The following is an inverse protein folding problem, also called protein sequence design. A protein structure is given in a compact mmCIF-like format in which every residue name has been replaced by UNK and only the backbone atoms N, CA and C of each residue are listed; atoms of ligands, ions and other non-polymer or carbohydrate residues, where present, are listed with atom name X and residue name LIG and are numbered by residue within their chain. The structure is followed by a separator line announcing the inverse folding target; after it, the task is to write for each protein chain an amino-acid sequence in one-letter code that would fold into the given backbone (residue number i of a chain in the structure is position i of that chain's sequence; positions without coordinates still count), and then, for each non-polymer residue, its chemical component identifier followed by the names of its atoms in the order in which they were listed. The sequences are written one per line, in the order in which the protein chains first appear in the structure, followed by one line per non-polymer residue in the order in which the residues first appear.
data_IF_345227889153
#
_entry.id   IF_345227889153
#
_cell.length_a   1.000
_cell.length_b   1.000
_cell.length_c   1.000
_cell.angle_alpha   90.00
_cell.angle_beta   90.00
_cell.angle_gamma   90.00
#
_symmetry.space_group_name_H-M   'P 1'
#
loop_
_entity.id
_entity.type
_entity.pdbx_description
1 polymer ?
#
# COMPACT_ATOMS: atom_id res chain seq x y z
N UNK A 1 -31.49 20.54 48.08
CA UNK A 1 -30.54 21.05 48.96
C UNK A 1 -29.47 21.92 48.41
N UNK A 2 -29.65 23.26 48.15
CA UNK A 2 -28.48 23.95 48.66
C UNK A 2 -27.45 23.73 48.66
N UNK A 3 -26.40 24.30 48.05
CA UNK A 3 -26.21 26.26 48.44
C UNK A 3 -25.18 26.45 47.10
N UNK A 4 -25.37 27.42 46.32
CA UNK A 4 -25.22 28.86 46.36
C UNK A 4 -23.96 29.37 46.69
N UNK A 5 -22.92 30.08 46.36
CA UNK A 5 -22.46 31.02 47.57
C UNK A 5 -21.31 31.71 46.09
N UNK A 6 -22.30 32.88 46.19
CA UNK A 6 -21.91 34.57 45.30
C UNK A 6 -20.25 34.93 45.81
N UNK A 7 -19.38 35.19 45.55
CA UNK A 7 -18.63 37.22 45.98
C UNK A 7 -17.24 37.72 44.62
N UNK A 8 -18.08 38.51 44.08
CA UNK A 8 -17.77 39.69 44.44
C UNK A 8 -16.52 40.49 44.27
N UNK A 9 -16.06 41.11 43.49
CA UNK A 9 -15.56 42.37 43.29
C UNK A 9 -14.22 42.89 43.66
N UNK A 10 -13.34 43.48 42.89
CA UNK A 10 -13.04 45.14 42.94
C UNK A 10 -12.28 45.45 41.73
N UNK A 11 -12.78 46.50 41.60
CA UNK A 11 -12.50 47.65 40.95
C UNK A 11 -10.80 48.19 41.41
N UNK A 12 -10.00 48.50 40.73
CA UNK A 12 -9.08 49.85 41.36
C UNK A 12 -8.98 50.71 40.08
N UNK A 13 -9.63 51.70 39.98
CA UNK A 13 -9.45 52.69 38.41
C UNK A 13 -8.59 54.08 39.29
N UNK A 14 -7.30 53.96 38.76
CA UNK A 14 -6.27 55.41 38.38
C UNK A 14 -6.08 55.57 36.98
N UNK A 15 -6.82 56.87 36.56
CA UNK A 15 -6.38 57.86 37.02
C UNK A 15 -5.40 58.90 35.71
N UNK A 16 -6.39 59.56 35.14
CA UNK A 16 -5.95 60.88 33.86
C UNK A 16 -5.04 61.37 33.85
N UNK A 17 -3.54 61.37 32.45
CA UNK A 17 -4.08 63.29 32.34
C UNK A 17 -3.81 63.07 30.66
N UNK A 18 -4.30 64.03 30.11
CA UNK A 18 -4.20 64.31 28.38
C UNK A 18 -2.99 65.03 28.06
N UNK A 19 -2.17 64.32 26.57
CA UNK A 19 -1.81 65.41 26.19
C UNK A 19 -2.40 65.78 24.38
N UNK A 20 -2.33 66.99 24.15
CA UNK A 20 -3.06 67.51 22.65
C UNK A 20 -2.29 67.01 21.48
N UNK A 21 -2.94 67.06 20.59
CA UNK A 21 -2.88 67.48 19.09
C UNK A 21 -2.26 66.76 17.93
N UNK A 22 -3.23 67.04 16.91
CA UNK A 22 -3.17 66.78 15.66
C UNK A 22 -4.09 65.97 14.95
N UNK A 23 -4.86 66.58 14.60
CA UNK A 23 -6.13 66.24 13.14
C UNK A 23 -5.40 65.60 12.35
N UNK A 24 -5.84 64.51 11.70
CA UNK A 24 -6.21 64.44 10.72
C UNK A 24 -7.39 63.39 10.12
N UNK A 25 -8.81 63.36 9.95
CA UNK A 25 -9.86 62.30 9.75
C UNK A 25 -9.48 61.63 8.43
N UNK A 26 -9.25 60.31 8.05
CA UNK A 26 -9.64 59.33 7.11
C UNK A 26 -10.18 58.39 7.45
N UNK A 27 -11.50 58.12 7.02
CA UNK A 27 -12.53 56.79 7.38
C UNK A 27 -11.76 55.86 6.19
N UNK A 28 -11.10 54.77 6.96
CA UNK A 28 -10.52 53.55 5.77
C UNK A 28 -12.40 52.92 5.95
N UNK A 29 -13.35 52.30 4.98
CA UNK A 29 -13.86 51.48 4.83
C UNK A 29 -13.12 50.51 4.19
N UNK A 30 -13.85 49.73 4.38
CA UNK A 30 -13.71 48.10 3.21
C UNK A 30 -12.47 48.04 3.43
N UNK A 31 -11.76 46.84 3.98
CA UNK A 31 -11.31 45.35 2.96
C UNK A 31 -11.73 44.90 1.86
N UNK A 32 -12.03 45.97 0.75
CA UNK A 32 -11.80 45.44 -0.18
C UNK A 32 -10.90 45.28 -1.02
N UNK A 33 -11.59 43.48 -1.11
CA UNK A 33 -10.37 42.40 -2.34
C UNK A 33 -9.39 43.62 -2.91
N UNK A 34 -8.41 43.72 -2.43
CA UNK A 34 -7.83 44.15 -3.71
C UNK A 34 -6.74 42.61 -4.79
N UNK A 35 -7.20 42.68 -5.93
CA UNK A 35 -6.83 41.57 -6.83
C UNK A 35 -5.26 41.48 -6.73
N UNK A 36 -4.87 40.65 -6.55
CA UNK A 36 -3.69 39.90 -6.40
C UNK A 36 -3.23 40.40 -7.68
N UNK A 37 -2.06 41.37 -8.11
CA UNK A 37 -1.40 41.04 -9.29
C UNK A 37 -0.63 39.67 -9.68
N UNK A 38 -1.16 39.75 -10.83
CA UNK A 38 -1.00 38.26 -11.28
C UNK A 38 -1.88 37.31 -11.25
N UNK A 39 -1.80 36.33 -11.43
CA UNK A 39 -2.41 35.01 -11.65
C UNK A 39 -3.08 34.42 -10.06
N UNK A 40 -4.41 34.42 -9.75
CA UNK A 40 -4.59 33.80 -8.76
C UNK A 40 -5.60 32.43 -8.62
N UNK A 41 -5.20 31.40 -8.36
CA UNK A 41 -5.83 30.38 -8.20
C UNK A 41 -6.57 29.96 -7.07
N UNK A 42 -7.83 29.56 -7.11
CA UNK A 42 -8.71 29.44 -5.79
C UNK A 42 -10.15 28.21 -6.29
N UNK A 43 -10.09 27.50 -5.66
CA UNK A 43 -11.05 26.66 -5.45
C UNK A 43 -12.42 26.88 -4.43
N UNK A 44 -13.63 27.25 -4.77
CA UNK A 44 -14.64 27.48 -3.65
C UNK A 44 -15.02 26.28 -2.65
N UNK A 45 -15.09 24.89 -3.64
CA UNK A 45 -14.99 23.53 -2.57
C UNK A 45 -14.16 22.74 -3.28
N UNK A 46 -12.59 23.12 -2.35
CA UNK A 46 -11.77 22.06 -2.09
C UNK A 46 -11.53 20.59 -2.14
N UNK A 47 -12.98 20.61 -1.33
CA UNK A 47 -12.83 19.01 -0.55
C UNK A 47 -14.38 18.48 -1.03
N UNK A 48 -14.04 17.30 -1.61
CA UNK A 48 -15.67 16.56 -2.14
C UNK A 48 -15.58 15.46 -1.20
N UNK A 49 -17.22 15.57 -0.48
CA UNK A 49 -17.13 14.15 0.36
C UNK A 49 -18.31 13.44 -0.31
N UNK A 50 -17.65 12.05 -0.80
CA UNK A 50 -18.34 11.14 -1.73
C UNK A 50 -19.85 10.58 -0.41
N UNK A 51 -19.49 10.65 0.55
CA UNK A 51 -20.39 10.19 1.68
C UNK A 51 -20.19 8.59 1.38
N UNK A 52 -21.09 7.18 1.66
CA UNK A 52 -20.71 6.18 1.59
C UNK A 52 -20.80 5.40 -0.28
N UNK A 53 -19.81 4.56 -0.46
CA UNK A 53 -20.03 3.87 -1.89
C UNK A 53 -19.55 2.39 -1.58
N UNK A 54 -20.24 1.46 -2.45
CA UNK A 54 -19.75 0.30 -2.65
C UNK A 54 -18.06 0.13 -2.64
N UNK A 55 -17.38 -0.42 -2.41
CA UNK A 55 -16.52 -1.31 -3.01
C UNK A 55 -16.46 -1.59 -4.34
N UNK A 56 -15.23 -1.33 -5.27
CA UNK A 56 -15.36 -1.46 -6.93
C UNK A 56 -16.11 -0.27 -7.27
N UNK A 57 -17.03 0.77 -6.48
CA UNK A 57 -17.89 1.67 -7.69
C UNK A 57 -16.58 3.00 -7.96
N UNK A 58 -16.37 3.62 -9.36
CA UNK A 58 -16.10 4.50 -9.87
C UNK A 58 -16.98 5.55 -9.10
N UNK A 59 -16.15 6.58 -8.16
CA UNK A 59 -16.35 7.80 -7.81
C UNK A 59 -15.98 9.14 -9.17
N UNK A 60 -16.65 9.94 -9.37
CA UNK A 60 -16.38 10.98 -10.12
C UNK A 60 -17.17 12.52 -9.68
N UNK A 61 -16.04 13.35 -9.72
CA UNK A 61 -16.55 14.31 -9.50
C UNK A 61 -15.44 15.80 -10.29
N UNK A 62 -16.09 16.98 -10.51
CA UNK A 62 -15.52 17.62 -11.07
C UNK A 62 -15.34 18.77 -10.51
N UNK A 63 -13.72 19.60 -9.77
CA UNK A 63 -13.96 20.58 -9.53
C UNK A 63 -13.72 21.70 -10.13
N UNK A 64 -14.53 23.01 -9.20
CA UNK A 64 -14.14 24.61 -10.45
C UNK A 64 -12.93 24.62 -9.90
N UNK A 65 -12.11 25.37 -10.83
CA UNK A 65 -11.22 25.78 -10.73
C UNK A 65 -11.41 27.65 -10.88
N UNK A 66 -11.07 28.47 -10.29
CA UNK A 66 -11.36 30.26 -10.45
C UNK A 66 -9.87 30.79 -10.58
N UNK A 67 -9.95 31.46 -11.55
CA UNK A 67 -8.97 32.63 -11.20
C UNK A 67 -9.50 34.11 -10.93
N UNK A 68 -8.85 34.50 -9.42
CA UNK A 68 -9.03 35.75 -8.94
C UNK A 68 -8.07 36.80 -9.10
N UNK A 69 -7.14 36.85 -9.82
CA UNK A 69 -6.42 37.56 -10.46
C UNK A 69 -6.34 38.10 -11.51
N UNK A 70 -5.46 38.87 -11.59
CA UNK A 70 -5.20 40.33 -13.20
C UNK A 70 -5.27 39.47 -14.11
N UNK A 71 -3.95 38.51 -14.33
CA UNK A 71 -3.83 37.73 -15.15
C UNK A 71 -3.60 35.99 -15.47
N UNK A 72 -4.16 35.66 -16.64
CA UNK A 72 -4.26 34.15 -17.30
C UNK A 72 -3.33 33.30 -16.40
N UNK A 73 -4.24 32.26 -15.72
CA UNK A 73 -4.17 31.26 -14.90
C UNK A 73 -3.53 30.25 -15.38
N UNK A 74 -2.53 29.84 -15.45
CA UNK A 74 -1.74 28.40 -16.34
C UNK A 74 -1.93 27.13 -15.14
N UNK A 75 -2.63 26.22 -15.64
CA UNK A 75 -2.83 24.42 -14.62
C UNK A 75 -1.62 24.24 -15.69
N UNK A 76 -0.15 23.88 -14.77
CA UNK A 76 0.86 23.17 -15.88
C UNK A 76 0.62 21.32 -15.14
N UNK A 77 -0.20 21.04 -14.40
CA UNK A 77 -0.75 19.58 -13.99
C UNK A 77 -1.54 19.61 -13.23
N UNK A 78 -2.36 18.18 -12.98
CA UNK A 78 -3.40 18.15 -12.07
C UNK A 78 -2.78 16.61 -11.43
N UNK A 79 -2.37 15.82 -10.68
CA UNK A 79 -1.83 14.90 -10.39
C UNK A 79 -2.63 14.39 -9.24
N UNK A 80 -3.02 13.11 -9.29
CA UNK A 80 -3.64 12.25 -7.84
C UNK A 80 -2.54 11.90 -7.03
N UNK A 81 -2.97 11.77 -5.73
CA UNK A 81 -1.53 10.99 -4.60
C UNK A 81 -1.58 9.53 -4.89
N UNK A 82 -1.87 8.81 -6.10
CA UNK A 82 -1.81 7.21 -6.41
C UNK A 82 -2.27 7.09 -7.54
N UNK A 83 -2.58 6.08 -7.95
CA UNK A 83 -2.76 5.32 -9.34
C UNK A 83 -3.93 4.66 -9.68
N UNK A 84 -5.22 4.93 -8.51
CA UNK A 84 -6.02 4.96 -8.64
C UNK A 84 -6.95 5.97 -8.84
N UNK A 85 -6.04 7.40 -8.88
CA UNK A 85 -7.12 8.81 -9.36
C UNK A 85 -6.51 8.88 -10.29
N UNK A 86 -7.54 9.26 -12.01
CA UNK A 86 -7.07 9.72 -12.82
C UNK A 86 -7.84 11.47 -13.01
N UNK A 87 -6.72 12.16 -13.38
CA UNK A 87 -7.08 13.61 -14.00
C UNK A 87 -7.16 13.84 -15.05
N UNK A 88 -8.40 15.00 -15.77
CA UNK A 88 -8.62 15.43 -16.79
C UNK A 88 -8.61 17.11 -16.59
N UNK A 89 -7.49 17.94 -17.12
CA UNK A 89 -7.87 19.46 -17.00
C UNK A 89 -8.32 19.12 -18.06
N UNK A 90 -9.71 20.05 -18.58
CA UNK A 90 -10.67 20.71 -19.23
C UNK A 90 -10.07 22.25 -20.13
N UNK A 91 -9.39 22.97 -19.23
CA UNK A 91 -8.51 23.78 -20.03
C UNK A 91 -7.42 24.56 -18.99
N UNK A 92 -6.49 24.59 -19.60
CA UNK A 92 -5.53 24.53 -18.95
C UNK A 92 -5.06 26.12 -18.94
N UNK A 93 -5.50 27.08 -19.70
CA UNK A 93 -5.88 28.94 -19.36
C UNK A 93 -6.91 29.79 -19.14
N UNK A 94 -6.96 29.95 -17.87
CA UNK A 94 -8.23 30.17 -17.29
C UNK A 94 -8.19 31.96 -17.95
N UNK A 95 -8.97 33.08 -18.03
CA UNK A 95 -8.50 34.18 -17.85
C UNK A 95 -8.59 34.80 -16.86
N UNK A 96 -8.50 36.00 -16.78
CA UNK A 96 -8.88 36.80 -15.08
C UNK A 96 -10.56 36.61 -14.65
N UNK A 97 -10.77 36.39 -13.80
CA UNK A 97 -12.35 36.40 -13.89
C UNK A 97 -13.03 34.85 -14.30
N UNK A 98 -12.01 33.71 -14.83
CA UNK A 98 -12.61 33.03 -15.54
C UNK A 98 -12.57 31.74 -14.66
N UNK A 99 -13.24 30.49 -15.00
CA UNK A 99 -13.40 29.49 -14.43
C UNK A 99 -12.80 28.24 -15.36
N UNK A 100 -12.16 27.31 -14.87
CA UNK A 100 -11.49 25.57 -15.67
C UNK A 100 -12.26 24.68 -14.63
N UNK A 101 -12.33 23.43 -15.42
CA UNK A 101 -12.82 21.96 -14.80
C UNK A 101 -11.55 21.40 -14.46
N UNK A 102 -11.23 20.49 -13.26
CA UNK A 102 -10.54 19.69 -13.55
C UNK A 102 -11.65 18.23 -12.67
N UNK A 103 -11.85 17.46 -14.03
CA UNK A 103 -12.55 16.43 -13.69
C UNK A 103 -11.47 15.09 -12.70
N UNK A 104 -12.21 14.66 -12.08
CA UNK A 104 -11.30 13.49 -10.51
C UNK A 104 -12.47 12.17 -11.05
N UNK A 105 -11.66 11.06 -11.31
CA UNK A 105 -11.90 9.59 -10.98
C UNK A 105 -11.35 9.24 -10.12
N UNK A 106 -12.26 8.17 -9.15
CA UNK A 106 -11.54 7.99 -7.99
C UNK A 106 -11.70 6.21 -8.08
N UNK A 107 -11.11 5.40 -8.10
CA UNK A 107 -11.17 3.87 -8.02
C UNK A 107 -11.63 3.83 -6.47
N UNK A 108 -12.44 2.78 -6.28
CA UNK A 108 -12.82 2.60 -4.77
C UNK A 108 -12.27 0.75 -4.68
N UNK A 109 -12.16 0.05 -5.80
CA UNK A 109 -11.68 -1.04 -5.83
C UNK A 109 -10.50 -1.90 -5.08
N UNK A 110 -10.30 -2.82 -4.48
CA UNK A 110 -9.63 -3.52 -3.40
C UNK A 110 -9.80 -2.26 -2.02
N UNK A 111 -10.59 -1.01 -2.01
CA UNK A 111 -10.39 -0.42 -0.89
C UNK A 111 -11.36 -0.67 -0.09
N UNK A 112 -11.12 -0.62 1.25
CA UNK A 112 -12.41 -0.90 2.09
C UNK A 112 -12.15 0.37 3.16
N UNK A 113 -13.16 1.13 4.27
CA UNK A 113 -12.76 1.28 5.16
C UNK A 113 -12.81 3.36 4.71
N UNK A 114 -12.24 4.61 5.83
CA UNK A 114 -12.39 5.52 5.43
C UNK A 114 -11.41 5.61 4.33
N UNK A 115 -11.26 6.48 2.70
CA UNK A 115 -10.69 6.87 2.14
C UNK A 115 -10.75 8.24 1.75
N UNK A 116 -9.33 8.99 1.72
CA UNK A 116 -9.15 10.20 1.49
C UNK A 116 -8.15 10.13 0.19
N UNK A 117 -8.13 10.65 -0.46
CA UNK A 117 -7.40 11.03 -1.89
C UNK A 117 -7.65 12.57 -2.00
N UNK A 118 -5.88 13.02 -2.46
CA UNK A 118 -5.57 14.14 -2.97
C UNK A 118 -5.09 14.35 -4.08
N UNK A 119 -5.56 15.46 -4.79
CA UNK A 119 -4.84 15.94 -6.43
C UNK A 119 -4.24 17.22 -5.87
N UNK A 120 -2.95 17.02 -6.50
CA UNK A 120 -2.27 18.46 -6.59
C UNK A 120 -2.32 19.38 -7.67
N UNK A 121 -2.87 20.00 -7.56
CA UNK A 121 -2.68 21.40 -9.09
C UNK A 121 -1.89 21.91 -8.95
N UNK A 122 -0.56 21.99 -10.07
CA UNK A 122 0.30 22.82 -9.60
C UNK A 122 -0.15 23.92 -10.97
N UNK A 123 0.75 25.49 -10.72
CA UNK A 123 0.32 26.73 -11.88
C UNK A 123 1.37 27.31 -11.63
N UNK A 124 0.86 28.41 -12.23
CA UNK A 124 1.99 29.94 -12.45
C UNK A 124 1.55 30.83 -11.61
N UNK A 125 0.53 30.04 -10.52
CA UNK A 125 0.07 31.60 -9.63
C UNK A 125 1.13 31.55 -8.81
N UNK A 126 2.05 33.29 -7.89
CA UNK A 126 2.93 33.04 -7.66
C UNK A 126 2.98 33.01 -6.03
N UNK A 127 1.80 32.87 -5.43
CA UNK A 127 1.58 33.08 -4.37
C UNK A 127 1.32 31.52 -3.67
N UNK A 128 0.32 30.84 -4.51
CA UNK A 128 -0.10 29.84 -4.00
C UNK A 128 0.04 28.84 -5.47
N UNK A 129 0.97 28.68 -5.51
CA UNK A 129 1.63 27.52 -6.93
C UNK A 129 1.22 26.14 -6.79
N UNK A 130 0.91 25.33 -5.82
CA UNK A 130 0.13 24.18 -5.77
C UNK A 130 -1.46 24.29 -5.28
N UNK A 131 -1.84 23.88 -5.48
CA UNK A 131 -4.16 24.28 -4.95
C UNK A 131 -3.67 22.33 -4.29
N UNK A 132 -4.03 21.93 -3.03
CA UNK A 132 -4.71 20.63 -2.71
C UNK A 132 -6.30 20.35 -3.24
N UNK A 133 -6.35 19.86 -3.84
CA UNK A 133 -7.55 19.27 -4.10
C UNK A 133 -8.02 17.68 -3.22
N UNK A 134 -8.89 17.99 -2.77
CA UNK A 134 -9.32 16.27 -1.91
C UNK A 134 -10.94 15.36 -1.86
N UNK A 135 -10.37 14.53 -2.20
CA UNK A 135 -11.78 13.64 -2.16
C UNK A 135 -11.86 12.63 -1.42
N UNK A 136 -12.77 12.57 -0.16
CA UNK A 136 -13.04 11.81 0.72
C UNK A 136 -14.56 10.76 1.10
N UNK A 137 -14.23 9.82 1.62
CA UNK A 137 -15.93 9.47 2.07
C UNK A 137 -15.43 8.05 2.82
N UNK A 138 -16.42 6.90 3.36
CA UNK A 138 -16.22 5.53 3.17
C UNK A 138 -16.35 4.77 2.40
N UNK A 139 -15.83 3.74 1.75
CA UNK A 139 -15.83 2.49 0.96
C UNK A 139 -16.53 1.65 1.91
N UNK A 140 -17.67 0.81 1.58
CA UNK A 140 -18.11 0.02 2.49
C UNK A 140 -18.19 -1.54 1.21
N UNK A 141 -18.07 -2.73 2.08
CA UNK A 141 -18.11 -4.04 1.09
C UNK A 141 -19.18 -4.59 2.18
N UNK A 142 -20.45 -4.83 0.94
CA UNK A 142 -21.51 -5.64 1.44
C UNK A 142 -21.76 -6.82 0.81
N UNK A 143 -20.71 -7.24 0.04
CA UNK A 143 -20.46 -9.10 0.29
C UNK A 143 -18.84 -8.89 -0.29
N UNK A 144 -18.41 -9.99 0.78
CA UNK A 144 -17.15 -10.47 0.58
C UNK A 144 -17.29 -12.07 0.63
N UNK A 145 -15.70 -12.37 0.67
CA UNK A 145 -15.58 -13.69 1.44
C UNK A 145 -15.06 -13.93 2.87
N UNK A 146 -15.05 -15.03 3.51
CA UNK A 146 -14.01 -14.74 4.53
C UNK A 146 -13.73 -16.28 4.57
N UNK A 147 -12.00 -16.07 4.58
CA UNK A 147 -11.16 -15.16 4.34
C UNK A 147 -11.15 -14.60 2.87
N UNK A 148 -11.23 -13.07 3.00
CA UNK A 148 -11.15 -12.14 1.70
C UNK A 148 -9.45 -12.88 0.93
N UNK A 149 -9.04 -13.06 1.70
CA UNK A 149 -7.46 -13.40 1.31
C UNK A 149 -6.91 -14.34 1.98
N UNK A 150 -7.16 -15.98 1.49
CA UNK A 150 -6.49 -17.95 1.70
C UNK A 150 -5.21 -17.05 1.51
N UNK A 151 -4.71 -17.45 2.95
CA UNK A 151 -2.89 -17.66 3.02
C UNK A 151 -2.92 -19.12 3.16
N UNK A 152 -2.44 -19.68 2.50
CA UNK A 152 -2.25 -20.83 2.49
C UNK A 152 -1.02 -21.46 3.56
N UNK A 153 -0.07 -20.43 3.19
CA UNK A 153 1.61 -20.36 4.32
C UNK A 153 2.34 -21.57 3.04
N UNK A 154 3.35 -22.11 4.01
CA UNK A 154 4.45 -23.26 3.22
C UNK A 154 3.59 -24.16 2.90
N UNK A 155 3.76 -25.25 2.17
CA UNK A 155 2.75 -25.90 1.36
C UNK A 155 3.93 -26.60 0.46
N UNK A 156 4.21 -27.99 1.12
CA UNK A 156 5.10 -29.06 0.77
C UNK A 156 4.90 -29.47 -0.76
N UNK A 157 6.18 -29.27 -1.81
CA UNK A 157 5.70 -29.42 -3.08
C UNK A 157 5.30 -31.04 -3.32
N UNK A 158 4.09 -31.12 -4.09
CA UNK A 158 3.51 -32.53 -4.38
C UNK A 158 2.50 -33.16 -3.11
N UNK A 159 2.58 -32.17 -2.61
CA UNK A 159 0.94 -32.05 -1.58
C UNK A 159 0.00 -31.19 -1.99
N UNK A 160 -1.17 -31.65 -1.90
CA UNK A 160 -2.56 -30.95 -1.89
C UNK A 160 -2.82 -29.98 -0.37
N UNK A 161 -3.27 -28.48 -0.47
CA UNK A 161 -4.26 -28.24 0.45
C UNK A 161 -5.47 -27.55 0.34
N UNK A 162 -6.22 -28.45 1.35
CA UNK A 162 -7.72 -28.12 1.33
C UNK A 162 -7.84 -26.87 2.32
N UNK A 163 -8.91 -26.30 2.05
CA UNK A 163 -9.28 -24.93 2.66
C UNK A 163 -10.66 -24.57 2.32
N UNK A 164 -11.43 -23.66 3.47
CA UNK A 164 -12.94 -23.35 2.50
C UNK A 164 -12.86 -22.07 3.31
N UNK A 165 -13.75 -21.44 2.26
CA UNK A 165 -14.30 -20.05 2.20
C UNK A 165 -15.40 -19.99 2.35
N UNK A 166 -16.26 -18.95 3.11
CA UNK A 166 -17.45 -18.67 3.28
C UNK A 166 -18.02 -17.08 2.47
N UNK A 167 -18.70 -17.07 2.18
CA UNK A 167 -19.48 -15.98 1.72
C UNK A 167 -19.84 -14.88 2.95
N UNK A 168 -19.79 -13.66 3.30
CA UNK A 168 -19.69 -13.51 3.93
C UNK A 168 -20.21 -11.50 3.86
N UNK A 169 -20.29 -10.62 4.71
CA UNK A 169 -20.76 -9.04 4.49
C UNK A 169 -22.20 -8.92 4.71
N UNK A 170 -22.69 -7.56 4.33
CA UNK A 170 -24.27 -7.67 4.66
C UNK A 170 -25.23 -7.94 4.25
N UNK A 171 -25.00 -8.07 2.50
CA UNK A 171 -25.77 -9.10 1.79
C UNK A 171 -25.74 -10.41 1.59
N UNK A 172 -24.68 -11.04 2.20
CA UNK A 172 -24.32 -12.42 2.88
C UNK A 172 -26.07 -13.33 3.25
N UNK A 173 -26.79 -12.82 3.35
CA UNK A 173 -27.80 -13.26 3.94
C UNK A 173 -28.73 -13.94 2.59
N UNK A 174 -28.85 -12.83 2.05
CA UNK A 174 -29.82 -13.29 0.27
C UNK A 174 -29.04 -13.13 -1.08
N UNK A 175 -28.03 -13.40 -0.71
CA UNK A 175 -26.81 -13.79 -2.06
C UNK A 175 -26.41 -15.15 -1.61
N UNK A 176 -26.56 -15.52 -3.15
CA UNK A 176 -26.24 -17.44 -3.40
C UNK A 176 -25.17 -16.86 -4.15
N UNK A 177 -24.05 -17.99 -4.41
CA UNK A 177 -22.95 -18.53 -5.47
C UNK A 177 -23.31 -19.47 -6.14
N UNK A 178 -23.46 -18.64 -7.60
CA UNK A 178 -23.95 -19.01 -9.18
C UNK A 178 -22.89 -20.20 -9.99
N UNK A 179 -21.80 -19.91 -9.81
CA UNK A 179 -20.85 -20.36 -10.74
C UNK A 179 -19.52 -19.51 -9.78
N UNK A 180 -18.20 -20.14 -9.68
CA UNK A 180 -16.84 -20.19 -9.47
C UNK A 180 -15.84 -20.75 -10.46
N UNK A 181 -14.73 -19.65 -10.99
CA UNK A 181 -14.10 -19.75 -11.64
C UNK A 181 -12.08 -20.03 -10.65
N UNK A 182 -11.97 -20.45 -11.03
CA UNK A 182 -10.10 -19.84 -10.36
C UNK A 182 -9.69 -19.55 -11.75
N UNK A 183 -8.59 -18.47 -11.56
CA UNK A 183 -7.19 -17.88 -11.97
C UNK A 183 -6.35 -18.94 -12.56
N UNK A 184 -6.30 -19.70 -11.85
CA UNK A 184 -5.33 -20.97 -12.63
C UNK A 184 -5.93 -22.85 -12.27
N UNK A 185 -6.61 -22.76 -12.82
CA UNK A 185 -6.99 -24.10 -12.74
C UNK A 185 -6.38 -25.42 -12.86
N UNK A 186 -4.68 -25.75 -12.57
CA UNK A 186 -3.80 -26.49 -13.04
C UNK A 186 -3.23 -26.74 -11.44
N UNK A 187 -3.21 -25.09 -10.81
CA UNK A 187 -2.77 -25.03 -9.33
C UNK A 187 -3.98 -25.15 -8.18
N UNK A 188 -5.21 -24.61 -8.85
CA UNK A 188 -6.44 -24.54 -8.14
C UNK A 188 -7.81 -25.12 -8.72
N UNK A 189 -8.44 -25.95 -7.70
CA UNK A 189 -9.80 -26.50 -7.99
C UNK A 189 -10.18 -26.10 -6.87
N UNK A 190 -11.62 -26.03 -7.55
CA UNK A 190 -12.68 -25.26 -6.41
C UNK A 190 -14.09 -25.62 -6.58
N UNK A 191 -14.88 -26.06 -5.80
CA UNK A 191 -15.97 -26.65 -5.74
C UNK A 191 -17.04 -25.51 -4.79
N UNK A 192 -17.90 -25.54 -5.44
CA UNK A 192 -19.30 -25.05 -4.71
C UNK A 192 -19.36 -26.62 -3.32
N UNK A 193 -19.49 -25.98 -2.22
CA UNK A 193 -20.06 -27.17 -1.02
C UNK A 193 -21.53 -26.61 -0.59
N UNK A 194 -22.17 -25.69 -0.77
CA UNK A 194 -23.12 -25.04 -0.51
C UNK A 194 -23.36 -23.51 -1.38
N UNK A 195 -24.57 -23.17 -1.37
CA UNK A 195 -24.21 -21.65 -1.82
C UNK A 195 -23.98 -20.45 -1.37
N UNK A 196 -22.88 -20.46 -0.21
CA UNK A 196 -22.47 -20.03 0.24
C UNK A 196 -21.13 -20.10 0.33
N UNK A 197 -20.67 -21.56 0.53
CA UNK A 197 -19.08 -22.08 1.01
C UNK A 197 -18.80 -22.62 -0.66
N UNK A 198 -17.32 -22.37 -0.27
CA UNK A 198 -16.46 -22.92 -1.27
C UNK A 198 -15.33 -23.93 -1.18
N UNK A 199 -15.46 -24.69 -1.49
CA UNK A 199 -14.14 -25.48 -1.31
C UNK A 199 -13.21 -25.40 -1.86
N UNK A 200 -11.56 -25.05 -1.60
CA UNK A 200 -10.82 -24.81 -2.74
C UNK A 200 -9.48 -25.49 -2.09
N UNK A 201 -8.93 -26.08 -3.28
CA UNK A 201 -7.60 -27.47 -3.11
C UNK A 201 -6.85 -26.75 -4.13
N UNK A 202 -5.85 -26.54 -3.28
CA UNK A 202 -4.30 -26.03 -4.09
C UNK A 202 -3.43 -27.42 -4.03
N UNK A 203 -3.08 -27.10 -5.33
CA UNK A 203 -2.30 -28.29 -5.41
C UNK A 203 -0.85 -28.39 -6.09
N UNK A 204 0.10 -28.60 -4.94
CA UNK A 204 1.73 -27.42 -4.67
C UNK A 204 2.52 -28.83 -6.21
N UNK A 205 1.99 -29.94 -6.66
CA UNK A 205 2.86 -30.75 -7.80
C UNK A 205 3.57 -29.91 -8.76
N UNK A 206 2.93 -28.82 -9.35
CA UNK A 206 3.46 -28.14 -10.81
C UNK A 206 3.94 -26.93 -10.73
N UNK A 207 4.17 -26.18 -9.04
CA UNK A 207 4.08 -24.92 -8.58
C UNK A 207 5.26 -25.18 -7.70
N UNK A 208 6.43 -23.81 -8.73
CA UNK A 208 7.82 -23.72 -7.20
C UNK A 208 7.67 -22.28 -6.75
N UNK A 209 8.23 -22.22 -5.35
CA UNK A 209 8.41 -20.44 -4.64
C UNK A 209 6.31 -20.53 -4.80
N UNK A 210 6.82 -19.11 -5.00
CA UNK A 210 5.48 -18.47 -4.11
C UNK A 210 4.53 -18.61 -5.49
N UNK A 211 3.11 -18.84 -4.71
CA UNK A 211 2.10 -19.00 -5.77
C UNK A 211 0.75 -17.24 -5.59
N UNK A 212 0.37 -16.73 -6.69
CA UNK A 212 -0.88 -15.83 -5.83
C UNK A 212 -1.73 -16.62 -6.67
N UNK A 213 -2.85 -16.71 -6.91
CA UNK A 213 -4.05 -16.86 -8.10
C UNK A 213 -5.41 -16.33 -6.82
N UNK A 214 -6.32 -15.92 -8.06
CA UNK A 214 -7.63 -15.46 -7.57
C UNK A 214 -8.87 -16.50 -8.21
N UNK A 215 -9.75 -16.59 -7.03
CA UNK A 215 -10.78 -17.19 -7.46
C UNK A 215 -12.09 -16.24 -7.39
N UNK A 216 -12.94 -16.09 -8.23
CA UNK A 216 -13.79 -15.26 -9.10
C UNK A 216 -15.37 -16.23 -8.92
N UNK A 217 -16.26 -15.76 -8.07
CA UNK A 217 -17.53 -16.62 -7.83
C UNK A 217 -18.73 -15.29 -8.80
N UNK A 218 -19.57 -15.84 -9.31
CA UNK A 218 -20.79 -15.38 -9.62
C UNK A 218 -21.93 -15.38 -8.84
N UNK A 219 -22.97 -14.29 -8.34
CA UNK A 219 -23.77 -14.53 -7.15
C UNK A 219 -24.96 -13.92 -8.26
N UNK A 220 -26.42 -14.35 -7.48
CA UNK A 220 -27.61 -13.95 -7.96
C UNK A 220 -28.15 -12.60 -7.94
N UNK A 221 -27.09 -11.75 -7.30
CA UNK A 221 -27.28 -10.73 -6.84
C UNK A 221 -26.88 -9.42 -7.94
N UNK A 222 -27.82 -8.54 -8.44
CA UNK A 222 -27.31 -7.23 -10.06
C UNK A 222 -26.33 -6.52 -9.93
N UNK A 223 -25.94 -6.39 -8.06
CA UNK A 223 -24.59 -5.79 -7.72
C UNK A 223 -24.17 -6.26 -5.83
N UNK A 224 -23.23 -6.96 -5.91
CA UNK A 224 -21.95 -7.07 -6.74
C UNK A 224 -22.44 -8.53 -7.22
N UNK A 225 -22.26 -8.21 -8.79
CA UNK A 225 -22.38 -9.58 -9.56
C UNK A 225 -21.35 -10.79 -9.28
N UNK A 226 -20.24 -10.46 -9.17
CA UNK A 226 -19.03 -10.72 -8.82
C UNK A 226 -18.13 -10.83 -7.84
N UNK A 227 -18.07 -11.55 -7.01
CA UNK A 227 -17.49 -11.63 -5.79
C UNK A 227 -15.92 -12.05 -5.75
N UNK A 228 -14.60 -11.90 -5.63
CA UNK A 228 -13.51 -12.39 -5.26
C UNK A 228 -13.03 -13.02 -4.32
N UNK A 229 -12.25 -13.93 -3.84
CA UNK A 229 -10.90 -13.67 -2.97
C UNK A 229 -9.50 -14.10 -3.53
N UNK A 230 -8.35 -13.44 -3.12
CA UNK A 230 -7.48 -14.29 -3.25
C UNK A 230 -6.51 -15.37 -2.74
N UNK A 231 -5.90 -16.23 -3.42
CA UNK A 231 -5.33 -17.07 -2.30
C UNK A 231 -3.56 -16.97 -2.79
N UNK A 232 -3.25 -17.23 -1.72
CA UNK A 232 -1.49 -17.70 -1.61
C UNK A 232 -0.39 -18.90 -1.36
N UNK A 233 0.27 -18.86 -1.17
CA UNK A 233 0.82 -20.28 -1.10
C UNK A 233 2.21 -19.75 -1.41
N UNK A 234 3.25 -20.72 -0.46
CA UNK A 234 4.90 -20.83 -1.15
C UNK A 234 4.92 -22.24 -0.74
N UNK A 235 5.10 -22.57 -2.10
CA UNK A 235 5.83 -24.09 -1.70
C UNK A 235 7.12 -24.23 -2.39
N UNK A 236 7.26 -24.81 -1.13
CA UNK A 236 8.58 -25.19 -0.98
C UNK A 236 9.47 -26.58 -1.05
N UNK A 237 10.09 -27.22 -1.05
CA UNK A 237 10.34 -28.40 -1.29
C UNK A 237 11.16 -28.79 0.63
N UNK A 238 11.07 -30.23 1.10
CA UNK A 238 11.61 -30.06 2.07
C UNK A 238 12.85 -29.99 2.80
N UNK A 239 13.63 -29.82 2.00
CA UNK A 239 14.80 -28.92 2.51
C UNK A 239 14.71 -27.21 1.94
N UNK A 240 14.64 -26.06 2.74
CA UNK A 240 14.54 -25.23 1.97
C UNK A 240 15.33 -24.19 2.97
N UNK A 241 15.19 -22.91 2.69
CA UNK A 241 15.94 -21.58 3.50
C UNK A 241 15.40 -20.25 3.40
N UNK A 242 15.22 -19.79 4.44
CA UNK A 242 14.49 -18.20 4.99
C UNK A 242 16.05 -17.44 5.28
N UNK A 243 15.62 -16.02 4.99
CA UNK A 243 14.54 -15.94 3.87
C UNK A 243 14.83 -16.02 2.11
N UNK A 244 13.88 -15.78 1.97
CA UNK A 244 13.31 -16.65 0.26
C UNK A 244 14.32 -15.76 -0.73
N UNK A 245 14.86 -14.74 -0.29
CA UNK A 245 15.94 -14.22 -1.36
C UNK A 245 16.80 -13.20 -0.37
N UNK A 246 17.97 -13.45 -1.11
CA UNK A 246 19.06 -13.33 -0.45
C UNK A 246 19.50 -12.20 -0.91
N UNK A 247 19.79 -10.74 -0.15
CA UNK A 247 20.65 -9.44 -0.63
C UNK A 247 22.11 -9.05 -0.20
N UNK A 248 22.91 -9.34 -0.71
CA UNK A 248 24.42 -8.75 -0.42
C UNK A 248 24.62 -6.98 -0.85
N UNK A 249 25.29 -6.37 -0.18
CA UNK A 249 25.55 -5.34 -0.46
C UNK A 249 26.74 -4.84 -0.23
N UNK A 250 27.46 -3.73 -1.21
CA UNK A 250 28.95 -3.65 -0.86
C UNK A 250 28.52 -2.66 -0.22
N UNK A 251 29.93 -2.42 0.87
CA UNK A 251 29.82 -1.61 1.72
C UNK A 251 30.78 -0.84 1.67
N UNK A 252 31.10 0.47 1.29
CA UNK A 252 32.03 1.39 1.66
C UNK A 252 32.53 1.35 2.71
N UNK A 253 34.00 1.47 3.50
CA UNK A 253 34.25 1.43 4.75
C UNK A 253 33.75 0.36 6.15
N UNK A 254 35.10 -0.81 5.96
CA UNK A 254 35.07 -1.87 6.93
C UNK A 254 34.39 -2.54 7.76
N UNK A 255 33.31 -2.65 7.53
CA UNK A 255 32.10 -3.57 7.55
C UNK A 255 32.23 -4.59 6.39
N UNK A 256 32.10 -6.13 6.49
CA UNK A 256 31.81 -7.20 5.87
C UNK A 256 30.77 -7.46 5.88
N UNK A 257 29.43 -7.02 4.78
CA UNK A 257 28.26 -7.07 4.79
C UNK A 257 27.99 -8.95 4.48
N UNK A 258 27.56 -9.01 5.50
CA UNK A 258 27.50 -10.85 5.74
C UNK A 258 25.68 -10.88 5.83
N UNK A 259 24.84 -11.98 4.92
CA UNK A 259 23.57 -12.34 5.21
C UNK A 259 23.34 -13.71 5.96
N UNK A 260 22.82 -13.31 6.85
CA UNK A 260 22.28 -14.79 7.66
C UNK A 260 21.03 -15.65 6.71
N UNK A 261 21.06 -16.82 6.55
CA UNK A 261 20.09 -17.55 6.03
C UNK A 261 19.99 -18.79 6.55
N UNK A 262 18.49 -19.67 7.11
CA UNK A 262 18.17 -20.66 7.56
C UNK A 262 18.18 -21.62 6.64
N UNK A 263 18.72 -22.96 6.79
CA UNK A 263 18.28 -24.05 6.12
C UNK A 263 17.61 -25.05 6.93
N UNK A 264 16.42 -25.03 7.00
CA UNK A 264 15.25 -26.08 7.69
C UNK A 264 14.88 -27.11 6.77
N UNK A 265 14.36 -28.26 7.78
CA UNK A 265 13.30 -29.65 7.05
C UNK A 265 12.01 -28.82 7.29
N UNK A 266 10.84 -28.79 6.41
CA UNK A 266 9.59 -28.87 6.95
C UNK A 266 9.17 -30.10 6.80
N UNK A 267 9.74 -30.74 6.56
CA UNK A 267 9.13 -31.99 7.25
C UNK A 267 9.79 -32.63 9.09
N UNK A 268 10.89 -31.87 9.31
CA UNK A 268 11.41 -31.99 10.62
C UNK A 268 12.26 -33.14 10.44
N UNK A 269 12.41 -33.89 9.25
CA UNK A 269 13.09 -34.95 8.70
C UNK A 269 14.76 -34.33 9.17
N UNK A 270 15.75 -34.66 9.95
CA UNK A 270 17.64 -35.22 10.19
C UNK A 270 17.46 -34.47 8.94
N UNK A 271 18.70 -33.87 8.67
CA UNK A 271 20.00 -33.86 7.36
C UNK A 271 21.24 -33.41 8.22
N UNK A 272 22.26 -33.69 6.91
CA UNK A 272 23.72 -32.79 7.29
C UNK A 272 24.36 -32.24 5.99
N UNK A 273 24.66 -30.95 5.99
CA UNK A 273 25.32 -30.22 5.06
C UNK A 273 26.57 -30.84 5.02
N UNK A 274 26.93 -31.09 4.10
CA UNK A 274 28.21 -31.77 3.61
C UNK A 274 28.95 -30.72 2.90
N UNK A 275 28.66 -30.23 2.17
CA UNK A 275 29.31 -28.56 1.77
C UNK A 275 28.74 -27.57 1.35
N UNK A 276 29.29 -26.27 1.61
CA UNK A 276 28.24 -25.36 1.08
C UNK A 276 29.48 -24.29 0.53
N UNK A 277 29.04 -23.66 -0.60
CA UNK A 277 29.81 -22.94 -1.34
C UNK A 277 29.39 -22.21 -2.54
N UNK A 278 29.83 -21.25 -2.70
CA UNK A 278 29.74 -20.33 -4.30
C UNK A 278 30.51 -20.81 -5.66
N UNK A 279 29.93 -21.42 -6.74
CA UNK A 279 30.69 -21.91 -7.32
C UNK A 279 31.59 -20.77 -8.01
N UNK A 280 30.95 -19.52 -8.16
CA UNK A 280 31.75 -18.07 -8.64
C UNK A 280 32.59 -17.60 -7.37
N UNK A 281 32.79 -17.73 -6.23
CA UNK A 281 33.48 -17.63 -5.54
C UNK A 281 33.34 -16.13 -4.99
N UNK A 282 32.24 -15.91 -5.37
CA UNK A 282 32.36 -14.27 -4.97
C UNK A 282 31.66 -14.11 -3.32
N UNK A 283 30.97 -15.52 -2.54
CA UNK A 283 30.57 -15.49 -1.63
C UNK A 283 31.58 -16.67 -0.64
N UNK A 284 32.06 -16.26 0.50
CA UNK A 284 32.26 -17.27 1.53
C UNK A 284 30.82 -17.75 2.23
N UNK A 285 31.14 -18.82 2.59
CA UNK A 285 29.86 -19.50 3.10
C UNK A 285 30.51 -20.10 4.45
N UNK A 286 29.92 -19.36 5.97
CA UNK A 286 30.14 -20.01 6.67
C UNK A 286 29.11 -20.89 7.09
N UNK A 287 29.34 -22.35 7.67
CA UNK A 287 27.79 -23.25 7.94
C UNK A 287 28.04 -23.08 9.80
N UNK A 288 26.86 -23.40 10.22
CA UNK A 288 26.82 -23.29 11.53
C UNK A 288 25.54 -24.37 12.15
N UNK A 289 25.90 -25.14 12.40
CA UNK A 289 23.99 -26.11 13.51
C UNK A 289 23.64 -25.62 14.24
N UNK A 290 22.14 -25.38 14.18
CA UNK A 290 21.47 -24.90 14.96
C UNK A 290 20.11 -26.01 15.30
N UNK A 291 20.62 -26.87 16.12
CA UNK A 291 19.75 -27.91 16.44
C UNK A 291 19.25 -28.90 15.44
N UNK A 292 18.42 -28.81 14.98
CA UNK A 292 18.18 -29.98 13.56
C UNK A 292 18.10 -29.20 12.31
N UNK A 293 18.62 -27.31 12.58
CA UNK A 293 18.73 -26.93 11.35
C UNK A 293 19.89 -26.51 11.30
N UNK A 294 20.42 -25.61 10.03
CA UNK A 294 21.55 -24.95 10.01
C UNK A 294 21.21 -22.76 9.60
N UNK A 295 22.57 -22.69 9.81
CA UNK A 295 22.20 -21.36 10.13
C UNK A 295 23.59 -20.86 9.01
N UNK A 296 23.71 -20.43 7.79
CA UNK A 296 24.30 -19.88 6.94
C UNK A 296 24.66 -18.62 6.73
N UNK A 297 25.86 -18.20 7.08
CA UNK A 297 26.75 -16.97 7.41
C UNK A 297 27.48 -16.67 5.32
N UNK A 298 27.04 -15.42 4.98
CA UNK A 298 27.16 -15.59 3.45
C UNK A 298 27.94 -14.12 3.73
N UNK A 299 29.40 -13.90 3.29
CA UNK A 299 29.92 -12.71 3.42
C UNK A 299 30.51 -12.52 2.29
N UNK A 300 30.10 -11.56 1.10
CA UNK A 300 31.46 -11.40 0.15
C UNK A 300 32.91 -11.34 0.47
N UNK A 301 33.54 -11.79 -0.40
CA UNK A 301 35.07 -11.71 -0.78
C UNK A 301 35.08 -10.65 -2.20
N UNK A 302 34.63 -11.19 -3.18
CA UNK A 302 35.27 -10.31 -4.15
C UNK A 302 34.07 -10.16 -4.88
N UNK A 303 33.08 -8.70 -4.96
CA UNK A 303 32.15 -8.05 -5.29
C UNK A 303 32.14 -8.00 -7.06
N UNK A 304 31.68 -8.13 -7.45
CA UNK A 304 31.27 -7.75 -8.83
C UNK A 304 30.31 -6.46 -8.71
N UNK A 305 30.57 -5.13 -9.01
CA UNK A 305 29.09 -4.24 -8.76
C UNK A 305 28.15 -4.12 -8.63
N UNK A 306 28.17 -5.19 -9.23
CA UNK A 306 26.35 -5.54 -9.50
C UNK A 306 26.35 -6.77 -10.17
N UNK A 307 25.41 -8.22 -9.66
CA UNK A 307 25.22 -9.70 -10.24
C UNK A 307 24.15 -10.50 -9.38
N UNK A 308 24.30 -11.41 -9.63
CA UNK A 308 23.43 -12.57 -9.17
C UNK A 308 24.20 -13.59 -9.40
N UNK A 309 23.75 -14.76 -8.42
CA UNK A 309 24.98 -15.88 -8.12
C UNK A 309 23.97 -16.98 -7.10
N UNK A 310 24.54 -18.17 -6.80
CA UNK A 310 23.83 -18.99 -5.93
C UNK A 310 24.94 -20.14 -5.31
N UNK A 311 24.50 -19.64 -4.11
CA UNK A 311 24.98 -20.56 -3.52
C UNK A 311 24.82 -22.37 -3.34
N UNK A 312 25.24 -23.08 -3.71
CA UNK A 312 25.16 -24.51 -3.29
C UNK A 312 25.45 -25.00 -2.00
N UNK A 313 24.26 -25.93 -1.90
CA UNK A 313 24.61 -26.38 -0.49
C UNK A 313 24.21 -28.13 -0.71
N UNK A 314 25.41 -29.05 -0.60
CA UNK A 314 25.08 -30.39 -0.49
C UNK A 314 24.76 -30.88 0.77
N UNK A 315 23.97 -32.09 0.19
CA UNK A 315 23.03 -33.00 2.14
C UNK A 315 23.43 -34.07 1.65
N UNK A 316 23.16 -34.93 2.76
CA UNK A 316 23.58 -36.12 3.28
C UNK A 316 22.09 -36.32 3.13
N UNK A 317 21.12 -35.80 2.21
CA UNK A 317 19.32 -36.61 1.51
C UNK A 317 19.46 -37.00 0.48
N UNK A 318 19.42 -38.24 0.52
CA UNK A 318 18.95 -39.19 -1.14
C UNK A 318 18.07 -38.24 -1.85
N UNK A 319 17.13 -38.12 -1.10
CA UNK A 319 15.70 -37.29 -1.81
C UNK A 319 15.95 -35.78 -2.18
N UNK A 320 16.58 -35.13 -1.57
CA UNK A 320 17.69 -33.51 -1.88
C UNK A 320 18.62 -33.79 -1.34
N UNK A 321 19.69 -34.36 -2.47
CA UNK A 321 20.79 -33.65 -2.42
C UNK A 321 21.69 -32.29 -2.49
N UNK A 322 20.95 -31.40 -3.34
CA UNK A 322 21.38 -30.19 -3.67
C UNK A 322 20.55 -29.26 -2.86
N UNK A 323 20.70 -28.22 -2.67
CA UNK A 323 19.44 -26.85 -2.41
C UNK A 323 20.56 -25.48 -2.91
N UNK A 324 19.76 -25.17 -3.88
CA UNK A 324 20.37 -23.82 -4.37
C UNK A 324 19.75 -22.35 -3.26
N UNK A 325 20.79 -21.61 -3.15
CA UNK A 325 20.71 -20.05 -2.55
C UNK A 325 20.54 -19.26 -3.58
N UNK A 326 19.83 -18.32 -4.46
CA UNK A 326 19.87 -17.90 -4.78
C UNK A 326 20.22 -16.15 -4.11
N UNK A 327 21.24 -15.30 -4.74
CA UNK A 327 21.68 -14.20 -4.13
C UNK A 327 22.22 -12.83 -4.78
N UNK A 328 21.71 -11.38 -4.57
CA UNK A 328 21.61 -10.48 -5.67
C UNK A 328 22.68 -9.85 -4.96
N UNK A 329 23.65 -9.50 -5.30
CA UNK A 329 24.25 -8.48 -5.43
C UNK A 329 24.01 -6.77 -5.58
N UNK A 330 23.57 -5.81 -4.55
CA UNK A 330 23.23 -5.03 -4.83
C UNK A 330 23.72 -3.54 -4.78
N UNK A 331 24.04 -2.09 -5.73
CA UNK A 331 24.91 -1.51 -5.05
C UNK A 331 24.03 -0.30 -3.66
N UNK A 332 24.11 -0.06 -2.87
CA UNK A 332 23.73 0.77 -1.77
C UNK A 332 22.15 1.45 -2.05
N UNK A 333 22.50 2.22 -3.01
CA UNK A 333 21.33 3.70 -3.94
C UNK A 333 19.91 2.30 -4.41
N UNK A 334 19.99 0.84 -4.73
CA UNK A 334 19.64 0.27 -5.38
C UNK A 334 18.30 -0.69 -4.82
N UNK A 335 18.37 -0.47 -3.33
CA UNK A 335 17.87 -1.63 -2.65
C UNK A 335 16.77 -1.08 -2.20
N UNK A 336 15.44 -2.16 -2.34
CA UNK A 336 14.11 -0.78 -2.33
C UNK A 336 14.00 -1.15 -0.42
N UNK A 337 14.00 0.36 -0.54
CA UNK A 337 14.13 0.48 1.57
C UNK A 337 12.54 0.04 1.62
N UNK A 338 12.26 -1.83 2.26
CA UNK A 338 11.33 -1.45 2.88
C UNK A 338 11.53 -0.79 4.28
N UNK A 339 10.89 0.66 4.55
CA UNK A 339 11.23 0.82 6.49
C UNK A 339 10.32 -0.07 6.98
N UNK A 340 11.61 -0.64 7.69
CA UNK A 340 10.95 -1.44 9.30
C UNK A 340 10.42 -0.34 10.04
N UNK A 341 9.17 -0.74 10.22
CA UNK A 341 7.94 -0.51 10.91
C UNK A 341 8.99 -0.70 12.43
N UNK A 342 9.44 0.37 12.98
CA UNK A 342 9.53 -0.30 14.61
C UNK A 342 8.81 -0.63 14.89
N UNK A 343 8.73 -1.24 16.19
CA UNK A 343 7.38 -1.60 17.32
C UNK A 343 7.75 -0.40 18.02
N UNK A 344 6.04 -0.40 18.03
CA UNK A 344 5.29 1.11 19.22
C UNK A 344 5.73 0.52 20.24
N UNK A 345 6.46 1.19 21.09
CA UNK A 345 6.20 1.22 22.71
C UNK A 345 5.38 1.52 23.33
N UNK A 346 4.92 0.64 24.07
CA UNK A 346 4.04 0.54 25.25
C UNK A 346 4.13 1.94 26.13
#
# INVERSE_FOLDING_TARGET
MRYVALASLLLLVVGCKPGSGGRDAHGGLGSADNPSQGPAISCDEPVYDFGVVEEGEEVNHIFIIKNKGTDVLKIASARGSCGCTATVVSNNEIPPGGEGQIQVRLSTQGRVGVLEKTVSVSSNDPVQPNLVLKMKGKVEQYLSFDPAFLNLGKVLKGTKKTSTVKLSGKLSTDAKLLSIAPSDPKALSVKLLDEKTIEVVFDASQIEGRFSGTVVAETNLEKPKNVKFRVSAWVVQDLFFEPDRVYLSEVTTHKRHSAQVKVLSFTGKPFSIKRAYDPQGFVQVGVERDGKNYNLGLSLTKAPSEGHGVVIVETDRKDQKHLEIPYVVAKKDALPIKRLRQPMKK
#
